data_IF_118925068021
#
_entry.id   IF_118925068021
#
_cell.length_a   1.000
_cell.length_b   1.000
_cell.length_c   1.000
_cell.angle_alpha   90.00
_cell.angle_beta   90.00
_cell.angle_gamma   90.00
#
_symmetry.space_group_name_H-M   'P 1'
#
loop_
_entity.id
_entity.type
_entity.pdbx_description
1 polymer ?
#
# COMPACT_ATOMS: atom_id res chain seq x y z
N UNK A 1 -1.47 26.34 -9.40
CA UNK A 1 -0.73 24.74 -9.46
C UNK A 1 -1.32 23.80 -9.79
N UNK A 2 -0.89 23.32 -10.95
CA UNK A 2 -1.70 22.16 -11.44
C UNK A 2 -2.13 21.04 -10.45
N UNK A 3 -3.07 21.10 -10.13
CA UNK A 3 -3.68 20.12 -8.83
C UNK A 3 -3.64 18.78 -9.80
N UNK A 4 -2.62 18.21 -9.89
CA UNK A 4 -2.46 16.40 -10.58
C UNK A 4 -2.50 15.78 -9.14
N UNK A 5 -3.75 15.63 -9.27
CA UNK A 5 -4.23 14.42 -8.21
C UNK A 5 -4.11 12.83 -7.87
N UNK A 6 -3.21 12.76 -9.47
CA UNK A 6 -2.50 11.45 -9.44
C UNK A 6 -1.61 11.40 -8.57
N UNK A 7 -0.74 11.92 -8.07
CA UNK A 7 -0.26 11.99 -6.54
C UNK A 7 -0.41 11.21 -5.29
N UNK A 8 -2.32 10.85 -5.40
CA UNK A 8 -2.65 10.92 -4.32
C UNK A 8 -3.19 9.52 -4.50
N UNK A 9 -3.10 8.70 -5.65
CA UNK A 9 -3.36 7.43 -6.14
C UNK A 9 -2.64 6.37 -6.29
N UNK A 10 -3.19 5.40 -5.06
CA UNK A 10 -2.35 4.36 -5.15
C UNK A 10 -2.70 2.99 -6.03
N UNK A 11 -1.90 2.82 -6.35
CA UNK A 11 -2.49 1.23 -7.08
C UNK A 11 -1.36 -0.11 -6.75
N UNK A 12 -2.79 -0.87 -6.11
CA UNK A 12 -2.62 -1.87 -5.13
C UNK A 12 -2.48 -3.46 -6.23
N UNK A 13 -1.25 -3.63 -6.75
CA UNK A 13 -1.42 -5.17 -7.34
C UNK A 13 -1.64 -6.46 -6.69
N UNK A 14 -1.89 -7.46 -7.54
CA UNK A 14 -2.00 -8.84 -7.14
C UNK A 14 -0.78 -9.26 -6.64
N UNK A 15 0.33 -8.72 -6.23
CA UNK A 15 1.61 -9.49 -6.37
C UNK A 15 2.03 -9.29 -4.63
N UNK A 16 2.37 -10.54 -4.00
CA UNK A 16 2.19 -10.11 -2.67
C UNK A 16 3.36 -11.37 -2.54
N UNK A 17 4.28 -11.20 -1.41
CA UNK A 17 5.00 -11.72 -0.78
C UNK A 17 5.33 -11.92 0.69
N UNK A 18 5.45 -13.25 0.53
CA UNK A 18 5.97 -13.68 2.38
C UNK A 18 6.62 -14.21 2.89
N UNK A 19 7.39 -13.72 3.91
CA UNK A 19 8.84 -13.75 4.40
C UNK A 19 8.88 -14.12 5.79
N UNK A 20 9.68 -15.02 6.70
CA UNK A 20 9.98 -14.63 7.74
C UNK A 20 10.82 -13.65 8.14
N UNK A 21 10.33 -13.20 9.56
CA UNK A 21 10.46 -11.87 10.31
C UNK A 21 11.96 -11.71 10.66
N UNK A 22 12.78 -11.25 10.16
CA UNK A 22 14.39 -11.51 10.99
C UNK A 22 14.75 -11.09 12.37
N UNK A 23 13.43 -9.93 12.78
CA UNK A 23 13.50 -9.19 13.80
C UNK A 23 12.35 -9.96 14.89
N UNK A 24 11.89 -10.90 14.54
CA UNK A 24 11.19 -11.54 15.47
C UNK A 24 10.71 -12.77 15.25
N UNK A 25 11.56 -14.16 15.77
CA UNK A 25 11.70 -15.32 15.22
C UNK A 25 10.03 -15.92 15.32
N UNK A 26 9.01 -16.50 14.54
CA UNK A 26 8.00 -17.34 14.65
C UNK A 26 6.59 -15.83 13.92
N UNK A 27 7.46 -15.04 13.80
CA UNK A 27 6.32 -14.19 12.54
C UNK A 27 6.68 -14.07 11.47
N UNK A 28 5.77 -14.18 10.41
CA UNK A 28 5.68 -13.89 9.22
C UNK A 28 5.82 -12.27 8.69
N UNK A 29 6.21 -11.64 7.95
CA UNK A 29 6.03 -10.28 7.16
C UNK A 29 5.56 -10.36 5.80
N UNK A 30 4.74 -9.73 5.37
CA UNK A 30 4.37 -9.87 4.24
C UNK A 30 4.53 -8.21 3.55
N UNK A 31 4.63 -7.92 2.07
CA UNK A 31 4.64 -7.44 0.97
C UNK A 31 4.06 -7.24 -0.08
N UNK A 32 3.39 -6.13 -0.31
CA UNK A 32 2.56 -6.06 -1.54
C UNK A 32 3.55 -4.84 -2.21
N UNK A 33 3.15 -5.67 -3.71
CA UNK A 33 3.69 -4.72 -4.66
C UNK A 33 2.54 -3.40 -4.65
N UNK A 34 2.88 -2.20 -4.68
CA UNK A 34 1.99 -1.28 -5.03
C UNK A 34 2.62 0.19 -5.93
N UNK A 35 1.96 0.77 -6.68
CA UNK A 35 2.74 2.15 -7.74
C UNK A 35 2.09 2.82 -7.06
N UNK A 36 2.61 4.09 -6.86
CA UNK A 36 2.53 5.79 -6.70
C UNK A 36 2.03 6.18 -8.53
N UNK A 37 0.64 6.39 -8.61
CA UNK A 37 0.44 6.98 -9.79
C UNK A 37 1.18 8.59 -9.92
N UNK A 38 2.08 8.67 -10.86
CA UNK A 38 2.46 10.08 -10.87
C UNK A 38 1.91 10.88 -11.84
N UNK A 39 2.10 12.06 -12.32
CA UNK A 39 1.74 13.00 -12.87
C UNK A 39 2.14 12.26 -14.75
N UNK A 40 1.19 12.45 -15.50
CA UNK A 40 1.52 11.87 -16.78
C UNK A 40 1.19 10.50 -17.05
N UNK A 41 0.46 9.78 -15.96
CA UNK A 41 0.71 8.27 -15.67
C UNK A 41 1.33 7.04 -15.31
N UNK A 42 3.13 7.89 -15.04
CA UNK A 42 3.99 7.13 -14.85
C UNK A 42 3.59 6.66 -13.67
N UNK A 43 4.07 5.48 -13.58
CA UNK A 43 3.47 4.91 -11.78
C UNK A 43 5.24 4.32 -11.14
N UNK A 44 5.16 4.85 -10.21
CA UNK A 44 6.66 4.27 -9.25
C UNK A 44 6.35 3.30 -8.42
N UNK A 45 6.76 2.31 -8.72
CA UNK A 45 6.74 0.84 -7.47
C UNK A 45 7.57 0.52 -6.63
N UNK A 46 6.78 0.29 -5.57
CA UNK A 46 7.57 0.30 -4.38
C UNK A 46 6.17 -1.10 -3.01
N UNK A 47 7.37 -1.32 -2.67
CA UNK A 47 6.66 -2.61 -1.96
C UNK A 47 5.98 -2.00 -0.18
N UNK A 48 4.70 -2.38 -0.09
CA UNK A 48 3.77 -2.12 1.27
C UNK A 48 3.62 -3.21 1.95
N UNK A 49 4.08 -2.73 2.96
CA UNK A 49 4.45 -4.18 4.30
C UNK A 49 2.99 -4.34 4.69
N UNK A 50 2.77 -5.35 5.13
CA UNK A 50 1.71 -6.39 5.92
C UNK A 50 1.90 -7.30 6.67
N UNK A 51 0.97 -7.20 7.37
CA UNK A 51 1.06 -8.27 8.47
C UNK A 51 -0.15 -9.59 7.89
N UNK A 52 0.52 -10.55 7.73
CA UNK A 52 0.37 -11.80 6.95
C UNK A 52 -0.65 -12.69 7.80
N UNK A 53 -0.69 -12.74 9.43
CA UNK A 53 -1.36 -13.60 10.10
C UNK A 53 -2.63 -12.51 10.47
N UNK A 54 -2.67 -11.34 10.11
CA UNK A 54 -4.00 -10.69 9.74
C UNK A 54 -4.86 -10.53 8.97
N UNK A 55 -4.15 -10.77 7.64
CA UNK A 55 -4.67 -10.54 6.36
C UNK A 55 -3.87 -11.20 5.02
N UNK A 56 -3.97 -12.10 4.66
CA UNK A 56 -3.12 -12.68 3.15
C UNK A 56 -2.70 -11.65 2.26
N UNK A 57 -3.20 -10.74 2.21
CA UNK A 57 -2.90 -9.65 1.26
C UNK A 57 -3.26 -7.85 1.97
N UNK A 58 -2.50 -6.97 1.99
CA UNK A 58 -2.47 -5.71 2.37
C UNK A 58 -4.18 -4.97 1.82
N UNK A 59 -4.16 -4.88 0.30
CA UNK A 59 -5.63 -4.45 -0.21
C UNK A 59 -5.39 -5.50 -0.87
N UNK A 60 -7.21 -5.46 -1.34
CA UNK A 60 -7.01 -5.91 -2.99
C UNK A 60 -6.54 -5.12 -3.98
N UNK A 61 -6.44 -6.13 -4.69
CA UNK A 61 -5.83 -5.00 -6.69
C UNK A 61 -7.01 -3.74 -6.51
N UNK A 62 -6.98 -2.84 -6.76
CA UNK A 62 -6.83 -1.98 -7.46
C UNK A 62 -6.76 -0.33 -7.47
N UNK A 63 -7.55 1.13 -7.35
CA UNK A 63 -6.65 2.23 -7.47
C UNK A 63 -7.29 2.58 -6.48
N UNK A 64 -6.82 3.16 -5.01
CA UNK A 64 -6.79 3.90 -3.73
C UNK A 64 -6.61 5.07 -3.77
N UNK A 65 -7.97 6.12 -3.59
CA UNK A 65 -7.01 7.63 -3.13
C UNK A 65 -6.79 7.17 -1.19
N UNK A 66 -5.14 7.79 -1.36
CA UNK A 66 -4.93 7.83 -0.41
C UNK A 66 -4.71 8.93 0.83
N UNK A 67 -5.63 9.04 2.08
CA UNK A 67 -6.23 10.30 2.74
C UNK A 67 -5.33 9.85 3.75
N UNK A 68 -4.24 11.29 4.43
CA UNK A 68 -3.92 11.39 5.43
C UNK A 68 -4.81 11.73 6.81
N UNK A 69 -4.68 10.60 7.87
CA UNK A 69 -5.57 10.57 9.20
C UNK A 69 -5.13 11.37 10.13
N UNK A 70 -4.14 11.46 10.19
CA UNK A 70 -3.18 12.27 11.39
C UNK A 70 -1.36 11.42 11.46
N UNK A 71 -1.23 12.28 12.85
CA UNK A 71 0.29 12.03 12.82
C UNK A 71 0.44 10.78 14.44
N UNK A 72 0.63 9.62 13.97
CA UNK A 72 1.43 9.10 15.28
C UNK A 72 2.60 8.43 15.50
N UNK A 73 2.89 8.05 16.66
CA UNK A 73 4.84 7.71 16.88
C UNK A 73 4.16 6.00 16.68
N UNK A 74 5.39 5.41 15.77
CA UNK A 74 5.85 3.90 15.34
C UNK A 74 6.03 3.63 16.71
N UNK A 75 6.35 2.13 16.60
CA UNK A 75 7.23 1.51 17.76
C UNK A 75 8.28 2.13 18.03
N UNK A 76 9.37 2.50 17.11
CA UNK A 76 10.05 3.08 17.75
C UNK A 76 10.13 4.41 18.00
N UNK A 77 9.51 4.90 18.59
CA UNK A 77 9.12 6.31 18.68
C UNK A 77 9.28 7.33 17.26
N UNK A 78 9.33 6.61 16.14
CA UNK A 78 9.55 8.01 15.14
C UNK A 78 8.12 8.16 14.47
N UNK A 79 8.06 9.60 14.49
CA UNK A 79 6.90 10.37 14.20
C UNK A 79 6.34 9.87 12.46
N UNK A 80 5.20 9.09 12.72
CA UNK A 80 4.36 9.15 11.18
C UNK A 80 3.41 9.62 10.86
N UNK A 81 3.02 9.77 9.61
CA UNK A 81 1.66 10.06 8.89
C UNK A 81 0.77 9.07 8.79
N UNK A 82 -0.42 8.54 9.63
CA UNK A 82 -1.43 7.78 9.26
C UNK A 82 -1.77 8.22 8.12
N UNK A 83 -2.44 7.19 7.50
CA UNK A 83 -2.70 6.77 5.48
C UNK A 83 -4.30 5.97 6.03
N UNK A 84 -5.04 6.64 5.46
CA UNK A 84 -6.19 5.59 5.06
C UNK A 84 -6.66 5.66 3.48
N UNK A 85 -6.60 4.39 2.81
CA UNK A 85 -6.82 3.75 1.86
C UNK A 85 -8.39 3.10 1.19
N UNK A 86 -8.75 4.72 0.67
CA UNK A 86 -10.16 4.76 -0.21
C UNK A 86 -10.20 3.86 -1.46
N UNK A 87 -11.00 2.82 -1.47
CA UNK A 87 -11.19 2.79 -3.27
C UNK A 87 -11.87 3.48 -4.09
N UNK A 88 -11.18 3.88 -4.99
CA UNK A 88 -11.50 4.41 -6.01
C UNK A 88 -12.05 3.92 -7.61
N UNK A 89 -11.05 2.78 -7.94
CA UNK A 89 -11.79 1.79 -8.52
C UNK A 89 -11.56 0.23 -8.38
N UNK A 90 -12.10 -0.74 -8.41
CA UNK A 90 -12.01 -2.20 -8.28
C UNK A 90 -10.71 -2.50 -9.79
N UNK A 91 -9.62 -3.06 -9.19
CA UNK A 91 -8.97 -3.72 -10.78
C UNK A 91 -10.15 -4.48 -11.36
N UNK A 92 -10.24 -3.89 -12.88
CA UNK A 92 -11.01 -4.75 -13.54
C UNK A 92 -10.18 -6.42 -13.27
N UNK A 93 -10.81 -7.19 -13.20
CA UNK A 93 -10.72 -8.20 -12.81
C UNK A 93 -10.12 -8.95 -14.16
N UNK A 94 -9.34 -9.05 -14.51
CA UNK A 94 -8.50 -9.36 -15.94
C UNK A 94 -9.61 -10.77 -16.61
N UNK A 95 -10.26 -10.73 -17.19
CA UNK A 95 -11.47 -12.11 -17.54
C UNK A 95 -10.68 -12.99 -17.93
N UNK A 96 -10.50 -13.62 -17.21
CA UNK A 96 -9.67 -14.67 -17.98
C UNK A 96 -10.72 -15.44 -18.66
#
# INVERSE_FOLDING_TARGET
MSSNSNHTVLRAYNETRVSDSKKKPGTRVGFQTCGIVKGEGRVEEFDQYFDPDKAGNFLPPGDYEVKATGLYLDRDGRLQIGREFVLIKPAARAAA
#
